data_IF_950539343606
#
_entry.id   IF_950539343606
#
_cell.length_a   1.000
_cell.length_b   1.000
_cell.length_c   1.000
_cell.angle_alpha   90.00
_cell.angle_beta   90.00
_cell.angle_gamma   90.00
#
_symmetry.space_group_name_H-M   'P 1'
#
loop_
_entity.id
_entity.type
_entity.pdbx_description
1 polymer ?
#
# COMPACT_ATOMS: atom_id res chain seq x y z
N UNK A 1 27.43 12.04 -16.96
CA UNK A 1 27.80 11.22 -16.51
C UNK A 1 27.06 10.30 -15.57
N UNK A 2 26.25 9.22 -15.95
CA UNK A 2 25.71 8.28 -15.46
C UNK A 2 25.98 7.94 -14.01
N UNK A 3 25.91 8.42 -12.94
CA UNK A 3 26.38 7.91 -11.62
C UNK A 3 25.52 6.40 -11.41
N UNK A 4 26.84 5.69 -11.40
CA UNK A 4 25.79 4.53 -10.84
C UNK A 4 25.49 4.73 -9.56
N UNK A 5 24.41 4.18 -9.29
CA UNK A 5 23.58 3.85 -7.48
C UNK A 5 24.98 3.17 -6.88
N UNK A 6 24.90 3.67 -5.81
CA UNK A 6 26.07 2.73 -4.85
C UNK A 6 25.33 1.48 -4.49
N UNK A 7 25.99 0.33 -4.13
CA UNK A 7 25.47 -1.16 -4.34
C UNK A 7 24.69 -0.40 -2.79
N UNK A 8 24.94 0.19 -1.97
CA UNK A 8 24.70 -0.01 -0.61
C UNK A 8 23.14 0.78 -0.60
N UNK A 9 22.84 1.81 -1.58
CA UNK A 9 21.73 2.57 -1.78
C UNK A 9 21.02 1.54 -2.32
N UNK A 10 21.07 0.39 -3.65
CA UNK A 10 20.30 -0.35 -3.88
C UNK A 10 19.76 -1.11 -3.20
N UNK A 11 20.66 -1.86 -2.25
CA UNK A 11 20.51 -2.77 -0.99
C UNK A 11 19.12 -1.80 0.00
N UNK A 12 19.70 -0.95 -0.08
CA UNK A 12 18.43 0.04 0.65
C UNK A 12 16.97 0.06 0.48
N UNK A 13 17.00 0.36 -1.14
CA UNK A 13 15.82 0.21 -1.67
C UNK A 13 14.80 -1.25 -1.82
N UNK A 14 16.00 -2.32 -2.02
CA UNK A 14 15.63 -3.23 -2.16
C UNK A 14 15.15 -4.12 -0.77
N UNK A 15 15.59 -3.71 0.35
CA UNK A 15 15.47 -3.61 1.72
C UNK A 15 13.94 -3.10 1.63
N UNK A 16 13.78 -2.02 1.35
CA UNK A 16 12.17 -1.19 1.71
C UNK A 16 10.84 -2.06 1.11
N UNK A 17 11.53 -1.96 -0.16
CA UNK A 17 10.28 -2.79 -1.18
C UNK A 17 10.45 -4.55 -0.71
N UNK A 18 11.29 -4.88 -0.11
CA UNK A 18 11.09 -6.47 0.51
C UNK A 18 9.88 -5.67 2.25
N UNK A 19 10.35 -4.97 2.77
CA UNK A 19 9.64 -4.74 4.28
C UNK A 19 8.26 -4.79 3.52
N UNK A 20 7.88 -3.71 2.50
CA UNK A 20 6.60 -3.27 2.25
C UNK A 20 5.83 -4.69 1.96
N UNK A 21 6.71 -5.44 1.01
CA UNK A 21 5.96 -6.65 0.30
C UNK A 21 5.48 -7.87 1.01
N UNK A 22 6.65 -8.01 1.97
CA UNK A 22 6.43 -8.97 3.20
C UNK A 22 5.52 -8.63 4.09
N UNK A 23 5.66 -7.50 4.64
CA UNK A 23 4.35 -7.08 5.51
C UNK A 23 2.92 -7.23 4.98
N UNK A 24 2.47 -7.85 4.04
CA UNK A 24 1.33 -8.26 4.33
C UNK A 24 0.91 -9.48 4.79
N UNK A 25 1.86 -10.41 4.90
CA UNK A 25 2.33 -11.48 5.78
C UNK A 25 2.56 -11.19 7.07
N UNK A 26 3.37 -10.32 7.72
CA UNK A 26 2.89 -9.34 9.11
C UNK A 26 1.57 -8.78 9.16
N UNK A 27 0.71 -8.10 8.09
CA UNK A 27 -0.81 -8.20 8.36
C UNK A 27 -1.57 -8.96 8.84
N UNK A 28 -1.52 -10.46 8.11
CA UNK A 28 -2.71 -11.53 8.12
C UNK A 28 -2.10 -12.07 9.61
N UNK A 29 -0.74 -11.94 10.03
CA UNK A 29 -0.34 -12.69 11.70
C UNK A 29 -1.50 -11.73 12.98
N UNK A 30 -1.17 -9.87 12.80
CA UNK A 30 -2.07 -9.25 13.22
C UNK A 30 -3.28 -9.26 13.30
N UNK A 31 -3.56 -9.59 12.25
CA UNK A 31 -5.35 -9.75 12.49
C UNK A 31 -5.94 -10.96 12.74
N UNK A 32 -4.87 -11.90 13.18
CA UNK A 32 -4.98 -13.09 14.47
C UNK A 32 -5.15 -12.98 15.51
N UNK A 33 -4.61 -11.42 16.46
CA UNK A 33 -4.58 -11.10 17.38
C UNK A 33 -5.32 -9.87 17.77
N UNK A 34 -5.41 -8.96 16.25
CA UNK A 34 -6.47 -7.89 16.73
C UNK A 34 -7.76 -7.63 15.58
N UNK A 35 -9.00 -6.73 15.87
CA UNK A 35 -10.05 -6.59 15.08
C UNK A 35 -8.96 -5.66 14.14
N UNK A 36 -9.53 -5.76 13.07
CA UNK A 36 -8.89 -5.09 11.70
C UNK A 36 -8.83 -3.78 11.80
N UNK A 37 -10.23 -2.70 12.29
CA UNK A 37 -9.70 -1.83 12.30
C UNK A 37 -9.25 -1.14 13.87
N UNK A 38 -9.44 -2.01 14.47
CA UNK A 38 -8.36 -1.69 15.76
C UNK A 38 -6.60 -1.75 15.42
N UNK A 39 -6.55 -2.97 14.90
CA UNK A 39 -5.15 -2.81 14.13
C UNK A 39 -4.50 -1.69 13.04
N UNK A 40 -5.55 -1.26 12.26
CA UNK A 40 -5.01 -0.10 11.39
C UNK A 40 -4.58 1.39 12.63
N UNK A 41 -5.92 1.00 13.22
CA UNK A 41 -5.68 2.59 14.52
C UNK A 41 -4.25 2.58 14.96
N UNK A 42 -3.73 0.85 15.49
CA UNK A 42 -2.83 1.14 16.27
C UNK A 42 -1.59 1.13 15.29
N UNK A 43 -1.39 0.72 14.19
CA UNK A 43 -0.50 0.87 13.10
C UNK A 43 -0.14 2.98 12.69
N UNK A 44 -1.55 3.24 12.64
CA UNK A 44 -1.41 4.99 12.56
C UNK A 44 -1.01 5.68 13.77
N UNK A 45 -1.14 5.19 14.94
CA UNK A 45 -1.08 5.34 16.25
C UNK A 45 0.83 5.39 16.48
N UNK A 46 1.49 4.50 15.96
CA UNK A 46 2.91 4.31 15.86
C UNK A 46 3.21 4.58 14.90
N UNK A 47 3.00 5.10 13.80
CA UNK A 47 3.03 6.54 13.01
C UNK A 47 3.04 7.47 13.10
N UNK A 48 2.72 7.96 14.35
CA UNK A 48 2.21 9.15 14.48
C UNK A 48 3.24 9.66 15.96
N UNK A 49 2.95 8.76 16.91
CA UNK A 49 3.75 9.19 17.99
C UNK A 49 4.46 8.06 18.42
N UNK A 50 5.72 8.04 18.56
CA UNK A 50 6.38 9.61 18.97
C UNK A 50 6.46 10.70 18.18
N UNK A 51 6.70 10.86 16.86
CA UNK A 51 7.11 11.24 15.61
C UNK A 51 6.95 12.71 15.76
N UNK A 52 5.55 12.73 15.73
CA UNK A 52 4.96 14.12 15.58
C UNK A 52 5.86 15.04 16.78
N UNK A 53 6.66 14.59 17.74
CA UNK A 53 7.28 15.53 18.98
C UNK A 53 8.69 15.84 17.80
N UNK A 54 9.48 14.75 17.69
CA UNK A 54 10.52 14.96 16.93
C UNK A 54 10.46 15.40 15.66
N UNK A 55 9.24 15.94 14.64
CA UNK A 55 9.38 15.92 13.28
C UNK A 55 8.82 17.24 13.46
N UNK A 56 8.70 18.25 13.29
CA UNK A 56 8.40 19.59 12.61
C UNK A 56 6.92 19.39 11.48
N UNK A 57 6.29 19.84 11.80
CA UNK A 57 4.90 20.26 10.85
C UNK A 57 5.19 20.57 9.51
N UNK A 58 4.63 19.49 8.37
CA UNK A 58 4.99 20.46 7.17
C UNK A 58 4.24 21.55 6.95
N UNK A 59 4.96 22.33 5.94
CA UNK A 59 3.85 23.69 5.93
C UNK A 59 2.92 23.59 4.47
N UNK A 60 1.83 22.61 5.47
CA UNK A 60 0.66 22.56 4.19
C UNK A 60 -0.88 22.42 5.09
N UNK A 61 -1.95 23.14 4.75
CA UNK A 61 -2.80 23.23 5.11
C UNK A 61 -3.30 22.17 6.09
N UNK A 62 -4.08 22.37 7.30
CA UNK A 62 -4.51 21.03 8.04
C UNK A 62 -5.64 20.37 7.43
N UNK A 63 -6.49 20.89 6.76
CA UNK A 63 -7.33 19.33 5.53
C UNK A 63 -6.43 19.16 5.02
N UNK A 64 -5.64 19.57 4.42
CA UNK A 64 -4.90 18.69 3.13
C UNK A 64 -4.42 17.26 4.08
N UNK A 65 -3.86 17.13 5.09
CA UNK A 65 -3.57 16.06 6.04
C UNK A 65 -4.54 15.23 6.21
N UNK A 66 -5.38 16.45 7.38
CA UNK A 66 -6.75 15.34 6.79
C UNK A 66 -7.17 14.62 6.17
N UNK A 67 -7.35 15.11 4.62
CA UNK A 67 -7.42 14.35 3.68
C UNK A 67 -6.98 13.35 3.23
N UNK A 68 -5.86 13.38 3.45
CA UNK A 68 -4.89 12.32 2.81
C UNK A 68 -4.88 11.15 4.19
N UNK A 69 -4.78 11.65 5.76
CA UNK A 69 -4.97 10.68 6.62
C UNK A 69 -5.99 9.16 6.66
N UNK A 70 -7.15 10.66 6.46
CA UNK A 70 -8.63 9.57 6.14
C UNK A 70 -8.14 8.83 4.90
N UNK A 71 -7.75 9.49 4.18
CA UNK A 71 -8.04 8.20 2.42
C UNK A 71 -6.92 7.33 2.93
N UNK A 72 -5.88 7.45 3.27
CA UNK A 72 -5.10 6.54 3.37
C UNK A 72 -5.15 5.68 4.62
N UNK A 73 -5.56 6.06 5.41
CA UNK A 73 -5.90 5.19 7.25
C UNK A 73 -7.26 4.59 7.13
N UNK A 74 -8.50 5.19 6.58
CA UNK A 74 -9.30 4.74 6.78
C UNK A 74 -9.74 4.19 5.75
N UNK A 75 -9.52 4.66 4.15
CA UNK A 75 -10.20 4.55 2.93
C UNK A 75 -9.09 3.23 2.14
N UNK A 76 -7.70 3.11 2.59
CA UNK A 76 -6.80 2.60 2.10
C UNK A 76 -6.30 1.31 3.30
N UNK A 77 -5.70 1.83 4.42
CA UNK A 77 -5.25 0.71 5.42
C UNK A 77 -6.39 -0.23 6.29
N UNK A 78 -7.41 0.73 6.22
CA UNK A 78 -8.47 0.21 6.98
C UNK A 78 -9.33 -0.69 6.17
N UNK A 79 -9.53 -0.31 4.55
CA UNK A 79 -10.32 -1.32 3.88
C UNK A 79 -9.30 -2.97 3.29
N UNK A 80 -7.98 -2.55 3.22
CA UNK A 80 -7.28 -3.73 3.43
C UNK A 80 -7.20 -4.33 4.35
N UNK A 81 -7.21 -4.09 5.77
CA UNK A 81 -6.86 -4.93 6.70
C UNK A 81 -8.07 -5.68 6.97
N UNK A 82 -9.75 -4.97 6.68
CA UNK A 82 -10.90 -5.52 6.65
C UNK A 82 -11.23 -6.53 5.71
N UNK A 83 -10.68 -6.18 4.47
CA UNK A 83 -10.65 -7.29 3.54
C UNK A 83 -9.70 -8.99 3.37
N UNK A 84 -8.50 -8.35 4.21
CA UNK A 84 -7.24 -9.74 4.52
C UNK A 84 -8.25 -10.60 5.80
N UNK A 85 -8.88 -9.93 6.19
CA UNK A 85 -9.56 -11.20 7.52
C UNK A 85 -9.87 -12.58 7.10
N UNK A 86 -11.17 -12.26 5.97
CA UNK A 86 -11.40 -13.59 5.45
C UNK A 86 -11.30 -13.63 4.02
N UNK A 87 -11.83 -12.04 3.22
CA UNK A 87 -12.02 -12.16 1.85
C UNK A 87 -11.09 -12.16 0.63
N UNK A 88 -9.44 -11.85 1.19
CA UNK A 88 -8.40 -12.05 0.34
C UNK A 88 -7.13 -12.78 0.56
N UNK A 89 -6.22 -13.18 0.31
CA UNK A 89 -5.48 -13.85 1.14
C UNK A 89 -4.19 -12.55 0.55
N UNK A 90 -3.18 -11.93 1.35
CA UNK A 90 -2.41 -11.20 1.63
C UNK A 90 -1.17 -11.54 0.34
N UNK A 91 -0.98 -12.20 -0.20
CA UNK A 91 -0.37 -12.72 -1.94
C UNK A 91 -1.21 -11.77 -2.99
N UNK A 92 -2.70 -11.85 -3.12
CA UNK A 92 -3.34 -11.10 -3.53
C UNK A 92 -3.71 -9.81 -3.45
N UNK A 93 -3.52 -9.54 -2.25
CA UNK A 93 -4.18 -8.41 -1.27
C UNK A 93 -2.74 -7.34 -1.70
N UNK A 94 -1.63 -7.48 -2.10
CA UNK A 94 -0.77 -7.06 -2.64
C UNK A 94 -0.65 -6.72 -4.23
N UNK A 95 -1.04 -7.41 -4.45
CA UNK A 95 -0.80 -7.45 -5.57
C UNK A 95 -2.20 -6.58 -6.54
N UNK A 96 -3.34 -6.34 -6.01
CA UNK A 96 -4.53 -6.05 -6.32
C UNK A 96 -4.54 -4.43 -5.83
N UNK A 97 -3.82 -4.47 -4.38
CA UNK A 97 -3.74 -2.56 -4.19
C UNK A 97 -2.76 -2.17 -4.83
N UNK A 98 -2.26 -2.57 -5.97
CA UNK A 98 -0.86 -2.15 -7.04
C UNK A 98 -2.34 -1.32 -7.88
N UNK A 99 -3.55 -1.59 -8.10
CA UNK A 99 -4.22 -0.86 -9.16
C UNK A 99 -4.30 0.55 -8.72
N UNK A 100 -3.91 1.22 -7.43
CA UNK A 100 -3.53 2.25 -7.05
C UNK A 100 -2.55 3.54 -8.18
N UNK A 101 -1.85 2.39 -8.64
CA UNK A 101 -1.18 3.20 -9.66
C UNK A 101 -1.96 3.83 -11.52
N UNK A 102 -2.53 2.87 -11.42
CA UNK A 102 -3.21 2.59 -12.48
C UNK A 102 -4.44 4.00 -12.54
N UNK A 103 -5.00 3.69 -11.26
CA UNK A 103 -6.18 5.05 -10.97
C UNK A 103 -5.41 6.45 -10.79
N UNK A 104 -4.58 6.21 -10.28
CA UNK A 104 -3.52 7.43 -10.04
C UNK A 104 -3.15 8.24 -11.49
N UNK A 105 -2.80 7.70 -12.62
CA UNK A 105 -2.66 7.62 -13.79
C UNK A 105 -3.57 8.21 -14.69
N UNK A 106 -4.88 7.68 -14.47
CA UNK A 106 -6.28 8.24 -15.42
C UNK A 106 -6.78 9.39 -14.25
N UNK A 107 -6.65 9.25 -12.81
CA UNK A 107 -7.05 10.69 -12.23
C UNK A 107 -6.16 11.67 -12.77
N UNK A 108 -4.86 11.57 -12.79
CA UNK A 108 -3.69 12.12 -13.18
C UNK A 108 -4.32 13.06 -14.79
N UNK A 109 -4.46 12.29 -15.61
CA UNK A 109 -4.81 12.42 -17.44
C UNK A 109 -6.36 13.47 -16.84
N UNK A 110 -7.53 12.96 -16.68
CA UNK A 110 -8.78 13.49 -16.63
C UNK A 110 -8.20 15.44 -15.77
N UNK A 111 -7.12 15.52 -14.58
CA UNK A 111 -6.98 16.46 -14.01
C UNK A 111 -6.49 17.92 -15.05
N UNK A 112 -5.14 16.85 -15.32
CA UNK A 112 -4.38 17.97 -16.55
C UNK A 112 -4.54 17.71 -18.08
N UNK A 113 -6.14 17.17 -18.25
CA UNK A 113 -6.00 17.13 -19.79
C UNK A 113 -5.47 16.39 -20.45
N UNK A 114 -4.07 15.66 -20.07
CA UNK A 114 -3.25 15.03 -20.97
C UNK A 114 -3.47 13.67 -21.21
N UNK A 115 -3.57 13.60 -22.85
CA UNK A 115 -3.75 12.05 -23.41
C UNK A 115 -2.83 11.26 -22.99
N UNK A 116 -3.88 9.97 -22.94
CA UNK A 116 -2.56 8.79 -22.88
C UNK A 116 -2.07 8.17 -24.05
N UNK A 117 -0.30 8.17 -24.14
CA UNK A 117 -0.01 7.81 -24.76
C UNK A 117 -0.36 6.10 -25.13
N UNK A 118 0.44 5.65 -26.40
CA UNK A 118 -0.17 3.96 -26.28
C UNK A 118 0.16 3.22 -25.75
N UNK A 119 1.66 3.32 -25.13
CA UNK A 119 1.95 2.34 -24.32
C UNK A 119 1.26 2.53 -23.09
N UNK A 120 0.98 3.50 -22.53
CA UNK A 120 0.03 3.67 -21.20
C UNK A 120 -0.99 2.93 -21.42
N UNK A 121 -2.02 3.27 -22.75
CA UNK A 121 -3.30 2.37 -23.12
C UNK A 121 -2.88 0.74 -23.20
N UNK A 122 -1.66 0.72 -23.66
CA UNK A 122 -1.30 -1.09 -23.49
C UNK A 122 -1.14 -1.65 -21.70
N UNK A 123 -0.60 -0.62 -21.42
CA UNK A 123 -0.26 -0.76 -19.79
C UNK A 123 -1.73 -1.02 -18.68
N UNK A 124 -2.87 -0.31 -18.97
CA UNK A 124 -4.08 -0.36 -18.45
C UNK A 124 -4.47 -1.57 -19.28
N UNK A 125 -4.67 -1.67 -20.42
CA UNK A 125 -5.23 -3.02 -20.84
C UNK A 125 -4.91 -4.12 -20.42
N UNK A 126 -3.30 -4.85 -20.38
CA UNK A 126 -2.85 -5.58 -19.34
C UNK A 126 -3.09 -5.46 -18.37
N UNK A 127 -2.89 -4.64 -17.72
CA UNK A 127 -3.38 -4.61 -16.12
C UNK A 127 -5.12 -5.12 -15.67
N UNK A 128 -5.28 -3.99 -16.57
CA UNK A 128 -7.12 -4.33 -16.25
C UNK A 128 -7.36 -6.22 -16.92
N UNK A 129 -6.73 -6.93 -18.06
CA UNK A 129 -6.83 -7.94 -18.16
C UNK A 129 -6.51 -8.88 -16.77
N UNK A 130 -5.17 -8.60 -16.10
CA UNK A 130 -4.96 -9.33 -15.08
C UNK A 130 -6.11 -9.40 -13.83
N UNK A 131 -6.51 -8.09 -13.58
CA UNK A 131 -7.59 -7.86 -12.86
C UNK A 131 -8.87 -8.16 -13.04
N UNK A 132 -8.92 -8.25 -14.55
CA UNK A 132 -10.38 -8.98 -14.58
C UNK A 132 -10.30 -10.54 -14.67
N UNK A 133 -9.06 -11.66 -14.23
CA UNK A 133 -8.57 -12.54 -14.61
C UNK A 133 -8.82 -13.07 -12.60
N UNK A 134 -8.28 -12.15 -11.94
CA UNK A 134 -9.11 -11.98 -10.17
C UNK A 134 -9.90 -12.41 -10.43
N UNK A 135 -10.73 -10.76 -11.21
CA UNK A 135 -12.17 -10.94 -10.48
C UNK A 135 -13.29 -11.78 -11.15
N UNK A 136 -12.86 -12.69 -12.02
CA UNK A 136 -13.59 -13.45 -12.54
C UNK A 136 -12.94 -15.18 -11.89
N UNK A 137 -11.86 -15.61 -10.97
CA UNK A 137 -11.84 -16.55 -10.40
C UNK A 137 -12.18 -15.86 -8.63
N UNK A 138 -12.43 -14.86 -8.23
CA UNK A 138 -12.97 -14.28 -7.49
C UNK A 138 -14.75 -14.91 -7.17
N UNK A 139 -15.13 -15.12 -8.49
CA UNK A 139 -16.56 -14.75 -8.75
C UNK A 139 -17.11 -16.67 -8.80
N UNK A 140 -16.11 -17.28 -9.33
CA UNK A 140 -16.37 -18.85 -10.06
C UNK A 140 -15.05 -19.98 -9.40
N UNK A 141 -14.49 -19.30 -8.60
CA UNK A 141 -13.98 -20.65 -7.71
C UNK A 141 -13.96 -20.58 -6.45
N UNK A 142 -14.62 -20.98 -5.52
CA UNK A 142 -14.35 -20.90 -3.99
C UNK A 142 -13.12 -20.99 -3.33
N UNK A 143 -11.77 -21.75 -4.36
CA UNK A 143 -10.54 -21.87 -3.77
C UNK A 143 -9.96 -21.22 -3.98
N UNK A 144 -10.69 -19.90 -4.59
CA UNK A 144 -9.36 -19.17 -5.33
C UNK A 144 -8.96 -18.28 -4.06
N UNK A 145 -8.79 -18.22 -3.14
CA UNK A 145 -8.62 -17.43 -1.93
C UNK A 145 -8.82 -16.29 -1.63
N UNK A 146 -10.17 -15.82 -2.83
CA UNK A 146 -10.83 -14.55 -2.50
C UNK A 146 -11.57 -14.30 -2.98
N UNK A 147 -12.71 -13.67 -2.40
CA UNK A 147 -14.22 -13.20 -2.56
C UNK A 147 -14.56 -12.26 -3.49
N UNK A 148 -15.55 -11.94 -4.27
CA UNK A 148 -15.60 -10.73 -5.14
C UNK A 148 -16.04 -9.28 -4.50
N UNK A 149 -16.32 -9.72 -3.07
CA UNK A 149 -16.27 -8.54 -2.16
C UNK A 149 -15.08 -8.13 -1.45
N UNK A 150 -14.18 -8.93 -1.60
CA UNK A 150 -12.92 -8.84 -0.94
C UNK A 150 -12.01 -8.17 -1.82
N UNK A 151 -12.07 -8.50 -3.45
CA UNK A 151 -11.22 -7.89 -4.29
C UNK A 151 -12.09 -6.57 -4.67
N UNK A 152 -13.59 -6.21 -4.40
CA UNK A 152 -13.99 -5.14 -4.56
C UNK A 152 -13.52 -3.91 -3.82
N UNK A 153 -13.56 -4.69 -2.27
CA UNK A 153 -13.01 -3.64 -1.48
C UNK A 153 -11.93 -3.09 -1.26
N UNK A 154 -10.50 -3.96 -2.05
CA UNK A 154 -9.08 -4.00 -1.70
C UNK A 154 -9.41 -2.65 -3.08
N UNK A 155 -9.85 -3.19 -4.62
CA UNK A 155 -9.96 -1.88 -5.26
C UNK A 155 -10.40 -0.82 -4.98
N UNK A 156 -11.54 -0.49 -3.92
CA UNK A 156 -11.72 0.46 -3.45
C UNK A 156 -10.74 1.36 -2.39
N UNK A 157 -10.26 0.59 -1.50
CA UNK A 157 -9.06 0.77 -0.98
C UNK A 157 -7.83 1.28 -2.23
N UNK A 158 -7.61 0.82 -3.58
CA UNK A 158 -6.83 0.69 -4.15
C UNK A 158 -7.00 2.63 -4.85
N UNK A 159 -8.26 2.84 -4.95
CA UNK A 159 -8.67 4.28 -5.73
C UNK A 159 -8.22 5.11 -4.21
N UNK A 160 -9.04 4.72 -3.22
CA UNK A 160 -8.19 5.75 -2.08
C UNK A 160 -7.12 6.14 -1.87
N UNK A 161 -5.73 4.82 -2.27
CA UNK A 161 -4.64 5.82 -2.18
C UNK A 161 -4.22 6.42 -3.03
N UNK A 162 -4.68 6.05 -4.44
CA UNK A 162 -4.71 6.83 -5.78
C UNK A 162 -5.11 8.55 -5.25
N UNK A 163 -5.74 8.80 -4.74
CA UNK A 163 -6.90 10.27 -4.38
C UNK A 163 -5.45 10.76 -3.11
N UNK A 164 -4.51 9.46 -2.77
CA UNK A 164 -3.67 10.33 -1.45
C UNK A 164 -3.10 10.65 -2.33
N UNK A 165 -2.16 10.33 -3.64
CA UNK A 165 -1.38 10.57 -3.95
C UNK A 165 -1.43 11.55 -5.15
N UNK A 166 -2.49 11.93 -5.02
CA UNK A 166 -3.27 13.58 -5.99
C UNK A 166 -3.07 14.77 -4.69
N UNK A 167 -3.38 13.93 -2.94
CA UNK A 167 -3.34 14.73 -2.46
C UNK A 167 -1.36 15.51 -1.97
N UNK A 168 -0.92 14.37 -1.99
CA UNK A 168 0.20 14.39 -1.87
C UNK A 168 1.04 15.64 -3.17
N UNK A 169 0.48 15.37 -4.26
CA UNK A 169 1.21 15.73 -5.63
C UNK A 169 0.47 18.12 -5.28
N UNK A 170 -0.18 18.20 -4.96
CA UNK A 170 -0.38 19.29 -4.32
C UNK A 170 -0.18 19.49 -3.38
N UNK A 171 0.69 18.87 -2.30
CA UNK A 171 1.44 19.23 -0.90
C UNK A 171 2.95 19.64 -1.69
N UNK A 172 3.28 19.26 -3.03
CA UNK A 172 4.93 19.69 -3.42
C UNK A 172 5.98 18.90 -2.97
N UNK A 173 7.14 19.70 -2.57
CA UNK A 173 8.60 19.45 -2.08
C UNK A 173 8.56 19.33 -0.45
N UNK A 174 7.34 18.04 0.07
CA UNK A 174 7.14 18.19 1.46
C UNK A 174 8.13 17.13 2.21
N UNK A 175 8.53 17.12 3.39
CA UNK A 175 9.20 15.57 4.15
C UNK A 175 8.24 15.33 4.26
N UNK A 176 8.65 13.87 3.36
CA UNK A 176 7.40 12.75 3.06
C UNK A 176 7.25 12.01 4.62
N UNK A 177 8.64 11.85 5.45
CA UNK A 177 8.25 11.09 6.53
C UNK A 177 7.11 12.12 7.86
N UNK A 178 7.78 13.56 7.98
CA UNK A 178 6.72 14.36 8.87
C UNK A 178 5.20 14.41 8.03
N UNK A 179 5.19 14.55 6.81
CA UNK A 179 3.75 14.20 6.16
C UNK A 179 3.09 13.15 6.19
N UNK A 180 3.81 12.02 6.45
CA UNK A 180 2.82 10.81 6.85
C UNK A 180 2.48 10.76 8.17
N UNK A 181 3.97 11.31 9.31
CA UNK A 181 3.53 11.51 10.81
C UNK A 181 2.58 11.93 11.13
N UNK A 182 2.40 13.03 10.58
CA UNK A 182 1.36 14.42 11.18
C UNK A 182 -0.25 13.81 10.24
N UNK A 183 -0.14 13.65 9.21
CA UNK A 183 -1.56 13.02 8.47
C UNK A 183 -1.75 11.90 9.58
N UNK A 184 -0.92 11.00 10.08
CA UNK A 184 -1.15 9.77 10.28
C UNK A 184 -2.78 9.90 11.56
N UNK A 185 -2.33 11.36 12.64
CA UNK A 185 -2.81 11.54 13.39
C UNK A 185 -4.42 11.76 13.56
N UNK A 186 -5.14 11.88 11.78
CA UNK A 186 -6.65 12.32 11.40
C UNK A 186 -7.44 10.85 11.22
N UNK A 187 -5.99 9.76 11.02
CA UNK A 187 -6.42 8.28 10.83
C UNK A 187 -6.93 7.51 12.28
N UNK A 188 -6.76 8.19 13.00
CA UNK A 188 -6.73 7.23 14.35
C UNK A 188 -8.08 7.16 14.95
N UNK A 189 -8.82 8.65 15.48
CA UNK A 189 -9.89 8.29 15.80
C UNK A 189 -11.04 8.06 14.90
N UNK A 190 -11.01 8.15 13.56
CA UNK A 190 -12.30 7.34 12.99
C UNK A 190 -11.62 5.67 12.78
N UNK A 191 -10.79 5.47 12.85
CA UNK A 191 -10.41 4.01 12.40
C UNK A 191 -10.70 3.31 14.56
N UNK A 192 -10.30 4.19 15.45
CA UNK A 192 -11.32 3.34 16.62
C UNK A 192 -12.16 3.83 16.88
N UNK A 193 -13.15 4.22 16.35
CA UNK A 193 -15.00 4.69 16.45
C UNK A 193 -15.31 3.79 15.29
N UNK A 194 -15.18 3.32 14.24
CA UNK A 194 -15.39 2.45 13.35
C UNK A 194 -14.99 1.01 13.71
N UNK A 195 -13.94 0.51 14.57
CA UNK A 195 -14.00 -0.48 14.85
C UNK A 195 -14.94 -0.68 16.46
N UNK A 196 -15.08 0.31 17.01
CA UNK A 196 -15.98 0.54 18.30
C UNK A 196 -17.62 0.07 18.13
N UNK A 197 -17.69 0.49 16.98
CA UNK A 197 -18.90 0.64 16.25
C UNK A 197 -19.06 -0.42 15.46
N UNK A 198 -18.03 -1.24 14.77
CA UNK A 198 -18.85 -2.37 13.53
C UNK A 198 -17.97 -3.80 14.28
N UNK A 199 -16.95 -3.58 15.44
CA UNK A 199 -15.92 -4.88 16.16
C UNK A 199 -16.39 -4.94 17.12
N UNK A 200 -17.24 -3.91 17.75
CA UNK A 200 -17.53 -4.27 19.53
C UNK A 200 -16.63 -3.92 20.35
N UNK A 201 -16.80 -2.78 21.42
CA UNK A 201 -16.07 -2.59 22.45
C UNK A 201 -15.52 -3.71 23.21
N UNK A 202 -16.25 -5.09 23.30
CA UNK A 202 -15.58 -6.19 23.56
C UNK A 202 -14.28 -6.63 23.68
N UNK A 203 -14.73 -7.01 22.12
CA UNK A 203 -13.94 -7.41 21.09
C UNK A 203 -12.24 -6.50 21.31
N UNK A 204 -12.51 -5.23 21.37
CA UNK A 204 -11.37 -4.26 21.39
C UNK A 204 -10.35 -4.28 22.77
N UNK A 205 -11.47 -4.05 23.82
CA UNK A 205 -11.16 -4.58 25.38
C UNK A 205 -10.18 -5.42 25.30
N UNK A 206 -10.94 -6.69 24.86
CA UNK A 206 -10.51 -8.76 24.96
C UNK A 206 -9.11 -8.01 24.32
N UNK A 207 -9.16 -7.70 22.93
CA UNK A 207 -7.52 -7.39 21.89
C UNK A 207 -6.36 -6.69 22.79
N UNK A 208 -6.83 -5.97 23.34
CA UNK A 208 -5.66 -5.08 23.66
C UNK A 208 -5.53 -5.59 25.60
N UNK A 209 -6.44 -6.13 25.87
CA UNK A 209 -5.57 -6.89 27.34
C UNK A 209 -4.83 -8.37 26.87
N UNK A 210 -5.15 -8.92 25.61
CA UNK A 210 -4.89 -10.20 25.65
C UNK A 210 -3.61 -10.81 24.89
N UNK A 211 -3.67 -9.73 23.64
CA UNK A 211 -3.01 -9.81 22.57
C UNK A 211 -1.49 -10.26 22.97
N UNK A 212 -0.99 -10.77 22.00
CA UNK A 212 0.10 -12.07 22.62
C UNK A 212 1.20 -10.22 22.36
N UNK A 213 2.73 -10.78 22.81
CA UNK A 213 3.89 -10.28 22.54
C UNK A 213 4.27 -10.28 21.27
N UNK A 214 4.08 -11.03 20.50
CA UNK A 214 3.94 -11.12 18.71
C UNK A 214 2.88 -10.31 18.12
N UNK A 215 1.45 -10.36 18.73
CA UNK A 215 0.62 -9.47 18.00
C UNK A 215 0.87 -7.90 18.24
N UNK A 216 1.65 -7.02 19.54
CA UNK A 216 1.89 -6.13 19.76
C UNK A 216 3.25 -5.75 18.93
N UNK A 217 4.24 -7.25 19.09
CA UNK A 217 5.43 -6.71 17.70
C UNK A 217 4.84 -6.44 16.29
N UNK A 218 4.17 -7.34 16.18
CA UNK A 218 3.57 -6.69 14.72
C UNK A 218 2.52 -5.39 14.54
N UNK A 219 2.04 -4.88 15.81
CA UNK A 219 1.53 -3.21 15.41
C UNK A 219 2.61 -2.52 15.80
N UNK A 220 3.27 -2.57 16.48
CA UNK A 220 4.64 -1.82 16.44
C UNK A 220 5.39 -1.47 14.78
N UNK A 221 5.36 -2.87 14.72
CA UNK A 221 6.14 -3.12 13.19
C UNK A 221 5.44 -2.16 11.81
N UNK A 222 4.27 -2.31 12.28
CA UNK A 222 3.12 -1.39 10.97
C UNK A 222 3.73 -0.22 10.82
N UNK A 223 3.68 0.37 12.03
CA UNK A 223 3.87 2.03 12.29
C UNK A 223 5.17 1.97 11.87
N UNK A 224 6.09 1.76 12.84
CA UNK A 224 7.55 1.61 12.79
C UNK A 224 8.39 1.39 12.03
N UNK A 225 7.91 0.14 11.79
CA UNK A 225 8.89 -0.48 10.35
C UNK A 225 8.55 -0.23 9.27
N UNK A 226 7.64 -0.93 8.93
CA UNK A 226 6.72 -0.60 7.47
C UNK A 226 6.45 0.83 7.30
N UNK A 227 6.10 1.58 8.27
CA UNK A 227 5.77 3.03 7.75
C UNK A 227 6.66 4.18 7.81
N UNK A 228 7.30 4.50 9.24
CA UNK A 228 8.26 5.25 9.58
C UNK A 228 9.61 4.52 8.93
N UNK A 229 10.53 3.85 9.22
CA UNK A 229 11.52 3.30 8.91
C UNK A 229 11.27 3.26 7.21
N UNK A 230 10.45 2.85 6.40
CA UNK A 230 9.78 2.23 4.81
C UNK A 230 9.67 4.26 4.15
N UNK A 231 8.89 4.36 4.94
CA UNK A 231 8.75 5.89 3.86
C UNK A 231 10.10 6.91 4.44
N UNK A 232 10.65 6.52 5.38
CA UNK A 232 11.94 7.44 5.97
C UNK A 232 12.79 7.35 4.60
N UNK A 233 13.20 5.93 4.66
CA UNK A 233 14.16 5.35 4.25
C UNK A 233 13.55 5.72 2.74
N UNK A 234 12.94 5.55 1.97
CA UNK A 234 12.41 6.06 0.44
C UNK A 234 12.25 7.27 0.16
N UNK A 235 11.83 7.76 0.76
CA UNK A 235 12.17 9.79 0.54
C UNK A 235 13.73 10.35 0.98
N UNK A 236 14.57 9.53 1.63
CA UNK A 236 16.00 9.26 1.64
C UNK A 236 16.35 9.21 0.38
N UNK A 237 16.15 8.31 0.13
CA UNK A 237 16.55 7.71 -2.29
C UNK A 237 16.25 8.88 -2.80
N UNK A 238 15.05 9.02 -2.71
CA UNK A 238 14.02 9.86 -3.45
C UNK A 238 14.73 11.35 -3.85
N UNK A 239 15.30 11.47 -2.52
CA UNK A 239 15.87 13.13 -2.17
C UNK A 239 17.49 13.09 -3.38
N UNK A 240 17.82 11.89 -3.41
CA UNK A 240 19.64 11.89 -3.73
C UNK A 240 19.63 11.08 -5.42
N UNK A 241 18.38 10.23 -5.34
CA UNK A 241 18.71 9.94 -6.68
C UNK A 241 17.46 10.61 -7.99
N UNK A 242 17.24 10.06 -8.90
CA UNK A 242 16.54 10.43 -9.80
C UNK A 242 15.14 9.01 -9.84
N UNK A 243 14.05 9.85 -9.70
CA UNK A 243 12.58 8.74 -9.37
C UNK A 243 12.49 8.09 -10.62
N UNK A 244 13.16 8.03 -11.35
CA UNK A 244 12.91 6.82 -12.78
C UNK A 244 14.10 5.96 -11.94
N UNK A 245 14.61 6.21 -11.26
CA UNK A 245 15.47 5.07 -10.98
C UNK A 245 15.18 4.22 -9.99
N UNK A 246 14.21 4.65 -8.56
CA UNK A 246 13.96 4.37 -7.52
C UNK A 246 12.47 3.60 -7.22
N UNK A 247 12.10 4.64 -8.24
CA UNK A 247 10.24 3.97 -8.63
C UNK A 247 9.97 2.88 -9.15
N UNK A 248 11.04 2.32 -9.93
CA UNK A 248 10.27 1.29 -10.79
C UNK A 248 10.68 -0.21 -9.54
N UNK A 249 11.56 0.05 -8.58
CA UNK A 249 11.78 -1.00 -7.35
C UNK A 249 10.96 -1.56 -6.55
N UNK A 250 9.60 -0.08 -6.66
CA UNK A 250 8.63 -0.73 -6.47
C UNK A 250 7.46 -1.57 -7.04
N UNK A 251 8.15 -1.94 -8.14
CA UNK A 251 7.70 -3.02 -9.02
C UNK A 251 7.57 -4.69 -7.95
N UNK A 252 8.80 -4.50 -7.35
CA UNK A 252 9.23 -5.59 -6.81
C UNK A 252 8.31 -6.20 -5.82
N UNK A 253 7.27 -4.90 -4.79
CA UNK A 253 6.40 -5.20 -3.78
C UNK A 253 5.25 -6.44 -3.65
N UNK A 254 4.71 -6.48 -5.23
CA UNK A 254 3.57 -7.29 -5.35
C UNK A 254 4.81 -9.30 -5.17
N UNK A 255 5.54 -8.80 -5.57
CA UNK A 255 6.38 -10.26 -5.93
C UNK A 255 7.01 -10.86 -4.61
N UNK A 256 7.52 -9.82 -3.96
CA UNK A 256 7.74 -10.32 -2.28
C UNK A 256 6.07 -10.75 -1.41
N UNK A 257 5.72 -9.64 -1.86
CA UNK A 257 4.24 -10.09 -1.50
C UNK A 257 3.49 -11.68 -1.45
N UNK A 258 3.56 -11.91 -2.69
CA UNK A 258 3.14 -13.40 -2.95
C UNK A 258 3.98 -14.06 -2.53
N UNK A 259 5.62 -14.06 -2.80
CA UNK A 259 6.32 -15.21 -2.40
C UNK A 259 6.29 -15.52 -1.41
N UNK A 260 6.55 -14.11 -0.18
CA UNK A 260 6.45 -14.25 1.13
C UNK A 260 4.96 -15.31 1.67
N UNK A 261 3.70 -14.70 0.87
CA UNK A 261 2.32 -15.41 1.13
C UNK A 261 3.15 -17.02 0.63
N UNK A 262 3.51 -17.28 0.14
CA UNK A 262 3.47 -18.71 -0.72
C UNK A 262 4.50 -19.49 0.50
N UNK A 263 5.52 -18.70 1.13
CA UNK A 263 6.22 -19.61 1.57
C UNK A 263 5.72 -19.56 3.34
N UNK A 264 5.36 -18.32 3.82
CA UNK A 264 5.32 -18.35 5.23
C UNK A 264 4.07 -19.16 5.22
N UNK A 265 2.63 -18.61 4.39
CA UNK A 265 1.52 -18.86 4.86
C UNK A 265 0.92 -20.20 4.27
N UNK A 266 1.68 -20.78 3.19
CA UNK A 266 1.59 -21.53 2.53
C UNK A 266 0.75 -21.58 1.19
N UNK A 267 0.81 -20.37 0.99
CA UNK A 267 -0.40 -20.10 0.00
C UNK A 267 -0.27 -20.39 -1.19
N UNK A 268 -1.31 -20.94 -1.88
CA UNK A 268 -0.98 -21.69 -3.35
C UNK A 268 -1.10 -20.64 -4.39
N UNK A 269 -0.28 -20.96 -5.16
CA UNK A 269 0.28 -20.48 -6.63
C UNK A 269 -0.29 -21.16 -7.53
N UNK A 270 -1.79 -21.25 -8.21
CA UNK A 270 -2.17 -22.10 -9.30
C UNK A 270 -1.83 -21.11 -10.05
N UNK A 271 -1.86 -21.58 -11.35
CA UNK A 271 -1.64 -21.14 -12.94
C UNK A 271 -2.41 -20.05 -13.11
N UNK A 272 -3.18 -19.76 -12.83
CA UNK A 272 -4.01 -18.45 -13.11
C UNK A 272 -4.09 -17.04 -12.23
N UNK A 273 -3.35 -17.62 -11.00
CA UNK A 273 -2.96 -16.25 -10.34
C UNK A 273 -1.54 -15.84 -10.61
N UNK A 274 -0.87 -16.84 -11.03
CA UNK A 274 1.02 -16.77 -11.61
C UNK A 274 0.93 -15.76 -13.11
N UNK A 275 -0.82 -16.47 -14.19
CA UNK A 275 -0.68 -15.43 -15.20
C UNK A 275 -1.50 -13.79 -15.18
N UNK A 276 -2.39 -13.95 -13.58
CA UNK A 276 -2.71 -12.16 -12.96
C UNK A 276 -1.43 -12.01 -12.98
N UNK A 277 -0.84 -12.20 -12.04
CA UNK A 277 0.66 -11.53 -11.58
C UNK A 277 1.11 -11.10 -12.92
N UNK A 278 1.61 -11.56 -13.88
CA UNK A 278 2.28 -11.91 -14.75
C UNK A 278 2.15 -10.50 -15.60
N UNK A 279 0.76 -10.58 -15.69
CA UNK A 279 -0.54 -9.44 -16.48
C UNK A 279 -0.35 -8.01 -15.91
N UNK A 280 -0.21 -8.17 -14.56
CA UNK A 280 -0.54 -6.89 -13.73
C UNK A 280 1.05 -6.33 -13.79
N UNK A 281 2.02 -7.44 -13.73
CA UNK A 281 3.26 -6.96 -13.47
C UNK A 281 3.85 -6.40 -14.68
N UNK A 282 3.63 -7.31 -15.35
CA UNK A 282 3.59 -6.45 -17.10
C UNK A 282 3.02 -5.60 -17.61
N UNK A 283 1.89 -4.90 -17.52
CA UNK A 283 1.19 -3.33 -16.77
C UNK A 283 1.71 -2.43 -16.56
N UNK A 284 2.54 -2.85 -15.23
CA UNK A 284 2.99 -1.74 -14.17
C UNK A 284 4.24 -1.36 -14.89
N UNK A 285 5.27 -3.09 -15.10
CA UNK A 285 6.11 -2.46 -15.60
C UNK A 285 6.94 -2.18 -17.15
N UNK A 286 5.60 -1.89 -18.20
CA UNK A 286 5.26 -0.47 -19.11
C UNK A 286 4.77 0.27 -19.01
N UNK A 287 4.01 0.49 -17.84
CA UNK A 287 4.22 1.93 -17.61
C UNK A 287 4.93 2.52 -17.13
N UNK A 288 5.89 2.00 -16.09
CA UNK A 288 7.47 2.42 -15.77
C UNK A 288 8.22 2.58 -17.31
N UNK A 289 8.60 2.04 -18.00
CA UNK A 289 9.18 2.70 -19.51
C UNK A 289 8.71 3.22 -20.48
N UNK A 290 7.15 3.60 -20.09
CA UNK A 290 6.88 4.81 -20.97
C UNK A 290 7.27 6.07 -20.37
N UNK A 291 7.01 6.08 -18.98
CA UNK A 291 7.24 7.41 -18.43
C UNK A 291 8.84 7.65 -18.09
N UNK A 292 9.92 6.87 -18.33
CA UNK A 292 11.00 6.75 -18.15
C UNK A 292 11.76 7.71 -19.98
N UNK A 293 10.31 6.86 -21.00
CA UNK A 293 10.60 7.65 -22.75
C UNK A 293 10.54 9.20 -22.74
N UNK A 294 9.59 9.49 -21.49
CA UNK A 294 9.27 11.28 -21.23
C UNK A 294 10.50 12.43 -21.12
N UNK A 295 11.00 11.63 -20.00
CA UNK A 295 12.72 12.50 -19.42
C UNK A 295 13.62 12.41 -20.69
N UNK A 296 13.24 11.68 -21.59
CA UNK A 296 14.87 11.89 -22.43
C UNK A 296 14.14 13.02 -23.90
N UNK A 297 13.31 13.44 -23.87
CA UNK A 297 13.01 14.71 -24.82
C UNK A 297 12.63 15.48 -23.84
#
# INVERSE_FOLDING_TARGET
ATSFMPLSHLLLALLVVFIWGTNFVVIKWGLAEFPAFLFAALRFLFSALPWIVILRRPAVPWNMLARAGLLLGVGQFGLVYWAMREDISPGLASLVVQAQVFFTIIMSMVVTGERARPLQIMALILATCGYGLVAWYSATDPTSAVTLFGFGVVMAAAFCWACTNMVMRKAGRVNMLAFTAWSSLFAIVPLLLISLFTEGADSVVYALTHASGWGWVAAVWQGVGNTVFGFGMWGWLLARHPAVTITPMALLVPVFGILASAVLLQEALPAWKIIATCLVLGGLSLNVYASRARGKR
#
